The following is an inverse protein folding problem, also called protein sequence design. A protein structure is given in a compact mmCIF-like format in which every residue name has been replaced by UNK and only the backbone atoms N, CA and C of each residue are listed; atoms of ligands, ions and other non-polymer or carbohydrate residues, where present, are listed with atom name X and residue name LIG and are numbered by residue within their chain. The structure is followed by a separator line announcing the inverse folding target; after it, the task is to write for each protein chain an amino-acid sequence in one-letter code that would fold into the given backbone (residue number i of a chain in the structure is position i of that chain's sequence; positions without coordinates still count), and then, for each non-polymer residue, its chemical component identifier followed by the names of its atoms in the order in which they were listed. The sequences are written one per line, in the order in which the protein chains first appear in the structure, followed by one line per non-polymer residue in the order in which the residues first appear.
data_IF_048821811709
#
_entry.id   IF_048821811709
#
_cell.length_a   1.000
_cell.length_b   1.000
_cell.length_c   1.000
_cell.angle_alpha   90.00
_cell.angle_beta   90.00
_cell.angle_gamma   90.00
#
_symmetry.space_group_name_H-M   'P 1'
#
loop_
_entity.id
_entity.type
_entity.pdbx_description
1 polymer ?
#
# COMPACT_ATOMS: atom_id res chain seq x y z
N UNK A 1 13.62 11.67 -5.13
CA UNK A 1 12.48 11.83 -4.17
C UNK A 1 11.70 10.60 -3.48
N UNK A 2 12.06 11.36 -2.04
CA UNK A 2 11.96 9.62 -0.86
C UNK A 2 10.79 9.27 -0.74
N UNK A 3 9.31 10.09 -1.15
CA UNK A 3 8.10 9.46 -1.25
C UNK A 3 7.66 8.45 -1.97
N UNK A 4 8.13 8.74 -3.30
CA UNK A 4 7.62 7.94 -4.64
C UNK A 4 8.87 7.19 -4.19
N UNK A 5 9.81 7.12 -3.71
CA UNK A 5 10.65 5.88 -3.51
C UNK A 5 10.15 5.00 -2.49
N UNK A 6 9.58 5.57 -1.74
CA UNK A 6 8.88 4.68 -0.43
C UNK A 6 8.12 3.89 -1.37
N UNK A 7 6.95 4.60 -2.02
CA UNK A 7 6.10 3.89 -2.14
C UNK A 7 6.41 3.16 -3.77
N UNK A 8 7.52 3.11 -4.55
CA UNK A 8 7.91 2.23 -5.35
C UNK A 8 8.30 0.78 -4.48
N UNK A 9 9.02 1.18 -3.25
CA UNK A 9 9.87 0.19 -2.57
C UNK A 9 8.47 -0.64 -2.14
N UNK A 10 7.53 -0.06 -1.43
CA UNK A 10 6.11 -0.87 -0.96
C UNK A 10 5.66 -1.68 -2.22
N UNK A 11 5.00 -0.66 -2.96
CA UNK A 11 5.27 -1.93 -4.13
C UNK A 11 5.17 -3.19 -4.58
N UNK A 12 6.31 -3.44 -4.74
CA UNK A 12 7.48 -4.01 -4.54
C UNK A 12 7.06 -5.38 -3.78
N UNK A 13 7.11 -5.15 -2.73
CA UNK A 13 7.21 -5.65 -1.45
C UNK A 13 5.36 -6.38 -1.43
N UNK A 14 4.61 -5.40 -1.73
CA UNK A 14 3.34 -5.94 -1.47
C UNK A 14 2.86 -6.88 -2.86
N UNK A 15 3.13 -6.47 -3.84
CA UNK A 15 3.05 -7.16 -5.23
C UNK A 15 3.96 -8.81 -4.76
N UNK A 16 5.07 -8.63 -4.43
CA UNK A 16 5.54 -10.32 -3.91
C UNK A 16 4.56 -10.96 -3.13
N UNK A 17 3.90 -10.03 -1.52
CA UNK A 17 3.32 -10.66 -0.76
C UNK A 17 2.05 -11.37 -1.39
N UNK A 18 1.36 -10.83 -2.45
CA UNK A 18 -0.09 -11.55 -2.61
C UNK A 18 0.28 -11.65 -4.41
N UNK A 19 1.09 -12.08 -4.91
CA UNK A 19 1.46 -12.74 -6.01
C UNK A 19 0.84 -14.05 -6.70
N UNK A 20 0.90 -14.98 -5.28
CA UNK A 20 0.19 -16.33 -5.87
C UNK A 20 -1.05 -16.45 -5.27
N UNK A 21 -2.34 -15.15 -4.63
CA UNK A 21 -3.24 -15.02 -4.27
C UNK A 21 -4.27 -15.11 -5.46
N UNK A 22 -5.37 -15.88 -5.94
CA UNK A 22 -5.93 -15.70 -7.03
C UNK A 22 -7.01 -15.25 -6.49
N UNK A 23 -7.57 -14.39 -6.45
CA UNK A 23 -9.31 -13.83 -6.94
C UNK A 23 -9.85 -13.72 -7.91
N UNK A 24 -11.14 -13.94 -7.91
CA UNK A 24 -12.41 -13.60 -8.59
C UNK A 24 -12.18 -12.63 -9.52
N UNK A 25 -12.34 -12.38 -10.85
CA UNK A 25 -12.57 -11.31 -11.72
C UNK A 25 -13.75 -11.29 -12.27
N UNK A 26 -14.72 -10.54 -12.70
CA UNK A 26 -15.72 -10.08 -13.45
C UNK A 26 -15.98 -10.84 -14.17
N UNK A 27 -14.89 -11.04 -15.53
CA UNK A 27 -14.91 -11.53 -16.77
C UNK A 27 -13.30 -12.11 -16.59
N UNK A 28 -13.64 -13.53 -16.83
CA UNK A 28 -12.23 -14.31 -17.00
C UNK A 28 -12.05 -15.22 -16.07
N UNK A 29 -10.66 -15.35 -15.92
CA UNK A 29 -9.70 -16.17 -14.91
C UNK A 29 -9.59 -15.68 -13.65
N UNK A 30 -9.75 -16.51 -12.40
CA UNK A 30 -9.18 -15.61 -11.33
C UNK A 30 -7.38 -15.02 -11.28
N UNK A 31 -7.68 -13.79 -10.74
CA UNK A 31 -6.03 -13.48 -10.51
C UNK A 31 -5.10 -13.06 -9.61
N UNK A 32 -4.14 -12.30 -9.48
CA UNK A 32 -3.51 -12.39 -8.32
C UNK A 32 -3.86 -10.38 -8.80
N UNK A 33 -3.78 -9.74 -7.63
CA UNK A 33 -4.23 -8.71 -7.66
C UNK A 33 -3.10 -7.39 -7.98
N UNK A 34 -3.75 -6.59 -9.01
CA UNK A 34 -2.60 -5.23 -9.30
C UNK A 34 -2.23 -4.84 -8.32
N UNK A 35 -0.29 -4.76 -8.61
CA UNK A 35 -0.17 -3.32 -7.59
C UNK A 35 0.11 -2.13 -8.40
N UNK A 36 -0.58 -1.06 -7.78
CA UNK A 36 -0.48 0.17 -8.52
C UNK A 36 -0.13 1.41 -7.39
N UNK A 37 0.63 2.09 -7.96
CA UNK A 37 1.19 3.75 -7.29
C UNK A 37 0.61 4.50 -7.65
N UNK A 38 -0.05 5.25 -6.86
CA UNK A 38 -1.42 6.52 -6.69
C UNK A 38 -2.88 5.93 -6.72
N UNK A 39 -2.90 5.94 -8.01
CA UNK A 39 -4.49 6.56 -8.50
C UNK A 39 -4.60 5.07 -9.74
N UNK A 40 -5.82 4.74 -9.65
CA UNK A 40 -6.05 4.31 -11.41
C UNK A 40 -6.64 4.93 -12.20
N UNK A 41 -5.71 4.02 -13.55
CA UNK A 41 -6.19 4.67 -14.72
C UNK A 41 -7.46 5.22 -14.98
N UNK A 42 -7.91 6.24 -16.14
CA UNK A 42 -9.13 6.36 -16.21
C UNK A 42 -9.48 5.41 -16.84
N UNK A 43 -10.57 4.86 -16.53
CA UNK A 43 -11.48 3.99 -17.24
C UNK A 43 -12.01 4.16 -18.69
N UNK A 44 -11.54 2.69 -19.63
CA UNK A 44 -12.21 2.56 -20.52
C UNK A 44 -13.12 0.96 -20.71
N UNK A 45 -12.95 0.44 -19.62
CA UNK A 45 -13.79 -0.97 -19.59
C UNK A 45 -15.05 -0.41 -18.63
N UNK A 46 -15.28 -1.85 -18.09
CA UNK A 46 -16.84 -1.89 -17.18
C UNK A 46 -16.11 -1.32 -15.83
N UNK A 47 -16.39 -1.11 -14.54
CA UNK A 47 -16.27 -1.21 -13.74
C UNK A 47 -15.93 -1.92 -12.58
N UNK A 48 -15.90 -3.08 -13.08
CA UNK A 48 -15.25 -4.30 -12.67
C UNK A 48 -13.66 -5.12 -13.00
N UNK A 49 -13.54 -4.73 -14.22
CA UNK A 49 -12.05 -4.81 -14.78
C UNK A 49 -11.31 -4.55 -14.00
N UNK A 50 -10.61 -3.67 -13.29
CA UNK A 50 -9.82 -2.96 -12.24
C UNK A 50 -9.63 -3.97 -11.52
N UNK A 51 -10.39 -5.07 -10.67
CA UNK A 51 -10.36 -5.81 -9.66
C UNK A 51 -9.36 -6.87 -10.02
N UNK A 52 -8.73 -7.60 -9.07
CA UNK A 52 -8.90 -7.28 -7.49
C UNK A 52 -7.37 -6.40 -7.50
N UNK A 53 -7.18 -5.51 -6.42
CA UNK A 53 -6.32 -3.79 -6.96
C UNK A 53 -5.89 -3.69 -5.42
N UNK A 54 -4.51 -3.36 -5.62
CA UNK A 54 -3.54 -2.59 -3.95
C UNK A 54 -3.19 -1.44 -4.96
N UNK A 55 -3.65 -0.35 -4.52
CA UNK A 55 -2.93 1.09 -4.90
C UNK A 55 -2.28 0.89 -3.49
N UNK A 56 -1.06 1.75 -3.59
CA UNK A 56 -0.19 2.09 -2.96
C UNK A 56 0.09 4.06 -2.99
N UNK A 57 -0.60 4.31 -2.15
CA UNK A 57 -0.54 5.88 -2.25
C UNK A 57 -0.47 7.06 -0.67
N UNK A 58 0.52 7.93 -0.96
CA UNK A 58 1.28 8.47 -0.22
C UNK A 58 0.23 9.40 -0.09
N UNK A 59 -0.14 9.73 1.70
CA UNK A 59 -1.98 10.12 1.71
C UNK A 59 -1.14 11.73 2.68
N UNK A 60 -0.14 11.63 3.58
CA UNK A 60 0.25 13.19 4.43
C UNK A 60 1.91 12.54 5.16
N UNK A 61 2.03 13.34 5.19
CA UNK A 61 3.77 13.53 5.74
C UNK A 61 3.75 14.84 6.95
N UNK A 62 5.25 14.46 7.43
CA UNK A 62 5.59 15.43 8.48
C UNK A 62 7.04 15.98 8.47
N UNK A 63 7.81 16.58 8.26
CA UNK A 63 9.36 16.79 8.73
C UNK A 63 9.55 17.47 9.93
N UNK A 64 9.60 17.02 11.11
CA UNK A 64 10.53 17.43 12.10
C UNK A 64 11.82 17.48 12.46
N UNK A 65 13.02 18.11 13.35
CA UNK A 65 13.91 18.43 13.08
C UNK A 65 15.27 17.49 13.03
N UNK A 66 14.76 16.02 13.64
CA UNK A 66 15.37 14.69 13.38
C UNK A 66 14.69 13.93 12.47
N UNK A 67 13.83 13.82 12.15
CA UNK A 67 13.06 12.55 11.20
C UNK A 67 11.97 13.65 10.21
N UNK A 68 11.53 12.38 9.51
CA UNK A 68 10.24 12.71 8.71
C UNK A 68 9.13 11.47 8.70
N UNK A 69 8.07 11.48 8.76
CA UNK A 69 6.92 10.53 8.77
C UNK A 69 6.27 10.54 7.96
N UNK A 70 6.14 9.60 6.85
CA UNK A 70 5.24 9.63 5.76
C UNK A 70 4.08 8.70 6.11
N UNK A 71 2.96 9.23 5.30
CA UNK A 71 1.79 7.74 5.56
C UNK A 71 1.42 7.07 4.14
N UNK A 72 1.29 6.64 4.22
CA UNK A 72 0.87 5.52 2.77
C UNK A 72 -0.32 4.50 3.32
N UNK A 73 -1.47 5.09 2.56
CA UNK A 73 -2.66 4.15 2.10
C UNK A 73 -2.16 3.10 1.37
N UNK A 74 -2.80 1.86 1.59
CA UNK A 74 -3.07 0.65 0.82
C UNK A 74 -4.59 0.79 0.26
N UNK A 75 -5.13 0.86 -0.56
CA UNK A 75 -6.62 0.72 -0.86
C UNK A 75 -6.67 -0.36 -1.84
N UNK A 76 -7.05 -1.23 -0.91
CA UNK A 76 -7.64 -2.89 -1.67
C UNK A 76 -9.17 -2.87 -1.98
N UNK A 77 -8.92 -3.40 -3.31
CA UNK A 77 -10.14 -3.79 -3.83
C UNK A 77 -10.10 -5.01 -4.35
N UNK A 78 -11.58 -5.74 -4.38
CA UNK A 78 -11.89 -6.70 -4.49
C UNK A 78 -13.30 -7.10 -5.69
N UNK A 79 -13.63 -7.41 -6.45
CA UNK A 79 -14.88 -8.01 -7.11
C UNK A 79 -15.28 -9.57 -6.48
N UNK A 80 -16.51 -9.52 -6.35
CA UNK A 80 -16.95 -10.76 -5.78
C UNK A 80 -18.79 -10.82 -5.66
N UNK A 81 -19.43 -11.72 -6.29
CA UNK A 81 -21.08 -11.65 -6.18
C UNK A 81 -21.31 -12.36 -4.92
N UNK A 82 -20.75 -12.54 -4.57
CA UNK A 82 -20.70 -13.91 -2.96
C UNK A 82 -20.71 -12.51 -2.12
N UNK A 83 -22.19 -12.55 -0.59
CA UNK A 83 -21.78 -11.89 0.19
C UNK A 83 -20.84 -12.07 1.16
N UNK A 84 -19.96 -12.67 1.28
CA UNK A 84 -18.60 -13.34 2.03
C UNK A 84 -17.36 -12.29 1.24
N UNK A 85 -17.71 -11.43 -0.15
CA UNK A 85 -16.61 -11.13 -0.70
C UNK A 85 -15.31 -10.47 -0.42
N UNK A 86 -15.94 -9.52 0.90
CA UNK A 86 -14.96 -8.95 1.73
C UNK A 86 -13.49 -9.55 2.23
N UNK A 87 -13.90 -10.91 2.51
CA UNK A 87 -12.77 -11.82 2.76
C UNK A 87 -11.69 -12.09 1.37
N UNK A 88 -11.93 -12.28 0.51
CA UNK A 88 -10.75 -11.70 -0.44
C UNK A 88 -9.89 -10.62 -0.03
N UNK A 89 -10.57 -9.51 0.59
CA UNK A 89 -9.98 -7.70 0.72
C UNK A 89 -9.32 -8.37 1.91
N UNK A 90 -9.75 -9.14 3.05
CA UNK A 90 -9.62 -9.38 4.25
C UNK A 90 -8.03 -10.41 4.23
N UNK A 91 -7.80 -11.02 3.42
CA UNK A 91 -6.76 -11.79 2.76
C UNK A 91 -5.75 -11.19 2.67
N UNK A 92 -6.24 -10.51 1.48
CA UNK A 92 -4.84 -9.71 1.03
C UNK A 92 -4.70 -8.59 2.27
N UNK A 93 -4.97 -8.12 2.98
CA UNK A 93 -4.32 -7.29 3.83
C UNK A 93 -3.57 -8.16 4.76
N UNK A 94 -4.17 -9.14 5.36
CA UNK A 94 -3.30 -10.12 6.04
C UNK A 94 -2.09 -10.56 5.29
N UNK A 95 -1.74 -10.75 4.49
CA UNK A 95 -0.78 -11.01 3.81
C UNK A 95 0.41 -10.00 3.45
N UNK A 96 -0.05 -8.98 2.99
CA UNK A 96 0.63 -7.53 3.46
C UNK A 96 0.84 -7.37 4.27
N UNK A 97 0.08 -7.04 5.56
CA UNK A 97 0.66 -7.05 7.07
C UNK A 97 1.57 -7.98 7.32
N UNK A 98 1.63 -8.96 7.13
CA UNK A 98 2.30 -10.04 7.44
C UNK A 98 4.02 -10.02 6.70
N UNK A 99 3.62 -9.66 5.48
CA UNK A 99 5.01 -9.43 4.80
C UNK A 99 5.78 -8.05 5.31
N UNK A 100 4.82 -7.18 5.63
CA UNK A 100 5.49 -6.01 6.37
C UNK A 100 5.96 -5.83 7.55
N UNK A 101 5.45 -6.80 8.65
CA UNK A 101 5.86 -6.70 9.52
C UNK A 101 6.77 -7.70 10.14
N UNK A 102 7.22 -8.85 9.15
CA UNK A 102 8.28 -9.32 9.02
C UNK A 102 9.59 -8.99 8.72
N UNK A 103 9.44 -7.58 7.98
CA UNK A 103 10.61 -7.13 7.16
C UNK A 103 11.58 -7.06 8.94
N UNK A 104 13.37 -7.61 8.39
CA UNK A 104 14.20 -7.47 9.33
C UNK A 104 14.28 -6.31 10.00
N UNK A 105 14.11 -6.07 11.54
CA UNK A 105 13.55 -4.74 12.05
C UNK A 105 12.89 -4.14 11.61
N UNK A 106 11.96 -4.95 10.91
CA UNK A 106 10.57 -3.69 10.26
C UNK A 106 11.26 -2.44 9.74
N UNK A 107 12.34 -2.34 8.60
CA UNK A 107 13.11 -1.16 7.55
C UNK A 107 12.68 -2.10 5.96
N UNK A 108 12.26 -1.27 5.68
CA UNK A 108 11.65 -1.41 4.49
C UNK A 108 13.11 -0.61 3.33
N UNK A 109 13.83 -1.24 2.64
CA UNK A 109 15.04 -0.55 1.64
C UNK A 109 15.75 -0.12 2.59
N UNK A 110 16.14 -0.56 3.48
CA UNK A 110 17.17 -0.32 4.36
C UNK A 110 17.38 1.19 5.03
N UNK A 111 15.65 2.00 4.73
CA UNK A 111 15.58 3.23 4.95
C UNK A 111 15.03 3.32 5.69
N UNK A 112 13.13 3.19 5.46
CA UNK A 112 12.15 3.27 5.85
C UNK A 112 11.82 2.26 6.93
N UNK A 113 11.80 2.85 8.36
CA UNK A 113 11.55 2.16 9.29
C UNK A 113 9.72 2.08 9.25
N UNK A 114 9.18 1.22 9.34
CA UNK A 114 7.70 1.12 9.66
C UNK A 114 7.46 1.45 11.24
N UNK A 115 6.67 2.21 11.18
CA UNK A 115 5.94 3.27 12.72
C UNK A 115 4.51 2.68 13.20
N UNK A 116 4.58 1.55 13.61
CA UNK A 116 3.45 1.29 14.36
C UNK A 116 2.32 2.35 15.01
N UNK A 117 1.12 2.10 15.15
CA UNK A 117 0.17 0.86 14.41
C UNK A 117 0.00 0.70 12.89
N UNK A 118 -0.51 -0.41 12.22
CA UNK A 118 -0.74 -0.79 10.85
C UNK A 118 -1.97 -0.90 10.69
N UNK A 119 -2.64 -0.15 10.47
CA UNK A 119 -4.07 -0.08 10.96
C UNK A 119 -4.89 -0.68 9.19
N UNK A 120 -6.27 -1.01 9.75
CA UNK A 120 -7.21 -1.04 8.18
C UNK A 120 -8.69 -0.84 9.08
N UNK A 121 -9.60 -0.26 8.12
CA UNK A 121 -10.82 -0.41 8.25
C UNK A 121 -11.77 -0.58 6.65
N UNK A 122 -12.89 -1.53 7.11
CA UNK A 122 -13.19 -2.11 6.39
C UNK A 122 -15.11 -1.27 6.71
N UNK A 123 -15.26 -0.52 5.72
CA UNK A 123 -16.43 0.60 5.55
C UNK A 123 -17.82 0.08 5.81
N UNK A 124 -18.64 -0.43 6.46
CA UNK A 124 -20.06 -0.97 6.70
C UNK A 124 -20.27 -1.10 5.65
N UNK A 125 -20.88 0.34 4.54
CA UNK A 125 -21.50 0.53 3.49
C UNK A 125 -20.58 -0.11 2.49
N UNK A 126 -20.63 -1.19 1.56
CA UNK A 126 -19.72 -1.76 0.70
C UNK A 126 -20.63 -1.58 -1.11
N UNK A 127 -20.04 -1.06 -2.11
CA UNK A 127 -20.75 -1.19 -3.05
C UNK A 127 -20.47 -2.53 -4.16
N UNK A 128 -21.63 -3.25 -3.21
CA UNK A 128 -21.55 -4.81 -3.84
C UNK A 128 -21.58 -4.53 -5.23
N UNK A 129 -21.63 -5.50 -6.06
CA UNK A 129 -20.47 -6.85 -5.64
C UNK A 129 -19.05 -6.57 -5.65
N UNK A 130 -18.30 -4.75 -5.27
CA UNK A 130 -16.84 -4.41 -5.09
C UNK A 130 -16.78 -4.23 -3.53
N UNK A 131 -15.80 -4.43 -3.01
CA UNK A 131 -15.11 -4.36 -1.84
C UNK A 131 -14.09 -3.73 -2.02
N UNK A 132 -14.13 -3.38 -0.61
CA UNK A 132 -12.78 -2.61 -0.31
C UNK A 132 -12.41 -2.36 1.07
N UNK A 133 -10.92 -2.65 1.54
CA UNK A 133 -10.69 -2.57 2.66
C UNK A 133 -9.67 -1.17 2.57
N UNK A 134 -9.45 -0.60 3.26
CA UNK A 134 -8.15 0.44 3.48
C UNK A 134 -7.55 0.58 4.61
N UNK A 135 -5.85 0.28 4.36
CA UNK A 135 -4.86 0.00 5.43
C UNK A 135 -4.06 1.80 5.16
N UNK A 136 -3.82 1.35 6.59
CA UNK A 136 -3.07 3.07 6.26
C UNK A 136 -1.07 2.20 7.22
N UNK A 137 -0.19 2.92 7.04
CA UNK A 137 1.03 2.52 7.42
C UNK A 137 1.50 3.84 6.83
N UNK A 138 2.42 3.90 8.55
CA UNK A 138 3.07 5.17 8.55
C UNK A 138 4.71 4.88 8.49
N UNK A 139 5.58 5.60 8.11
CA UNK A 139 7.08 4.64 8.22
C UNK A 139 7.79 6.38 8.11
N UNK A 140 8.48 6.07 8.99
CA UNK A 140 10.01 7.19 9.57
C UNK A 140 11.44 7.03 8.72
N UNK A 141 11.91 8.05 8.41
CA UNK A 141 13.48 8.01 7.83
C UNK A 141 13.79 9.61 8.45
N UNK A 142 15.70 9.09 8.66
CA UNK A 142 15.90 10.43 9.18
C UNK A 142 15.73 11.37 8.33
N UNK A 143 15.42 12.76 9.25
CA UNK A 143 15.07 14.13 8.45
C UNK A 143 16.77 14.31 7.61
N UNK A 144 16.35 14.94 6.51
CA UNK A 144 17.62 15.98 5.80
C UNK A 144 18.12 17.07 6.67
N UNK A 145 19.25 16.56 6.39
CA UNK A 145 20.19 17.34 7.72
C UNK A 145 21.27 17.68 7.03
N UNK A 146 22.32 18.81 7.18
CA UNK A 146 23.98 18.69 6.61
C UNK A 146 24.66 18.72 7.57
N UNK A 147 25.63 17.78 7.34
CA UNK A 147 26.77 17.50 8.02
C UNK A 147 27.39 19.03 8.44
N UNK A 148 27.70 19.06 9.62
CA UNK A 148 28.03 20.52 10.42
C UNK A 148 29.28 20.64 9.66
N UNK A 149 29.32 21.98 9.13
CA UNK A 149 30.42 22.76 8.09
C UNK A 149 30.93 22.15 7.31
N UNK A 150 29.93 21.28 6.39
CA UNK A 150 30.08 20.57 5.37
C UNK A 150 29.15 21.39 4.30
N UNK A 151 28.34 20.10 3.56
CA UNK A 151 27.28 20.32 2.80
C UNK A 151 26.78 21.44 2.78
N UNK A 152 26.74 22.63 3.32
CA UNK A 152 25.85 23.90 3.23
C UNK A 152 26.12 24.27 1.90
N UNK A 153 27.58 24.29 1.59
CA UNK A 153 27.88 24.60 0.45
C UNK A 153 27.70 23.77 -0.98
N UNK A 154 27.41 22.95 -0.84
CA UNK A 154 26.77 22.08 -1.84
C UNK A 154 25.55 22.13 -2.54
N UNK A 155 24.71 22.81 -1.49
CA UNK A 155 22.95 22.73 -1.67
C UNK A 155 23.01 23.49 -3.01
#
# INVERSE_FOLDING_TARGET
MVEIELCKALRAIVAEAVKDFRVPVEHGEARAPSVINGYLPPKRKGPGDDFPFVIVRPTSGNTEAEETTISVALVIGCYSESCDGYEYCMNIMSRIRNALCTLPGEVLARKYQLDRPVEWSLSEDQPYPQWQIDMTTNWKYRAPEYPFGLDIEEV
#
